data_IF_258948898706
#
_entry.id   IF_258948898706
#
_cell.length_a   1.000
_cell.length_b   1.000
_cell.length_c   1.000
_cell.angle_alpha   90.00
_cell.angle_beta   90.00
_cell.angle_gamma   90.00
#
_symmetry.space_group_name_H-M   'P 1'
#
loop_
_entity.id
_entity.type
_entity.pdbx_description
1 polymer ?
#
# COMPACT_ATOMS: atom_id res chain seq x y z
N UNK A 1 -33.03 -37.16 25.57
CA UNK A 1 -31.58 -37.14 25.63
C UNK A 1 -31.00 -36.92 24.13
N UNK A 2 -31.45 -37.54 23.01
CA UNK A 2 -31.25 -36.83 21.53
C UNK A 2 -30.95 -35.75 21.51
N UNK A 3 -32.14 -34.98 21.50
CA UNK A 3 -32.53 -33.75 21.36
C UNK A 3 -31.59 -32.45 22.35
N UNK A 4 -31.27 -32.53 23.09
CA UNK A 4 -30.07 -31.89 23.86
C UNK A 4 -28.70 -32.19 22.86
N UNK A 5 -28.16 -33.10 22.64
CA UNK A 5 -27.03 -33.44 22.00
C UNK A 5 -26.97 -32.52 20.73
N UNK A 6 -27.97 -32.86 19.83
CA UNK A 6 -28.24 -31.75 18.97
C UNK A 6 -28.29 -30.58 18.72
N UNK A 7 -29.06 -29.65 20.04
CA UNK A 7 -28.84 -28.24 20.23
C UNK A 7 -27.52 -27.94 20.85
N UNK A 8 -26.52 -29.35 21.51
CA UNK A 8 -25.05 -28.51 21.15
C UNK A 8 -24.48 -28.73 20.76
N UNK A 9 -24.40 -29.43 19.68
CA UNK A 9 -23.71 -29.83 17.80
C UNK A 9 -24.28 -28.40 17.62
N UNK A 10 -25.25 -27.81 17.02
CA UNK A 10 -25.86 -27.09 16.73
C UNK A 10 -25.17 -25.63 16.62
N UNK A 11 -24.93 -25.42 18.21
CA UNK A 11 -23.96 -24.58 19.08
C UNK A 11 -22.61 -24.31 18.73
N UNK A 12 -22.12 -25.59 18.64
CA UNK A 12 -20.88 -25.88 17.92
C UNK A 12 -20.75 -25.59 16.83
N UNK A 13 -21.81 -25.63 15.47
CA UNK A 13 -21.59 -25.38 14.42
C UNK A 13 -21.43 -24.11 14.62
N UNK A 14 -22.81 -23.08 15.17
CA UNK A 14 -23.06 -21.73 14.76
C UNK A 14 -21.67 -20.98 15.34
N UNK A 15 -20.92 -21.50 16.46
CA UNK A 15 -19.53 -21.24 16.97
C UNK A 15 -18.74 -21.29 15.90
N UNK A 16 -18.31 -22.08 15.28
CA UNK A 16 -17.35 -22.62 14.38
C UNK A 16 -17.87 -21.82 12.94
N UNK A 17 -18.75 -21.57 12.83
CA UNK A 17 -19.26 -20.47 11.71
C UNK A 17 -18.62 -18.91 11.62
N UNK A 18 -19.00 -18.96 13.40
CA UNK A 18 -18.59 -17.12 13.84
C UNK A 18 -17.28 -17.03 13.45
N UNK A 19 -16.50 -18.31 14.03
CA UNK A 19 -15.06 -18.29 14.00
C UNK A 19 -14.23 -18.06 12.50
N UNK A 20 -15.29 -18.83 11.56
CA UNK A 20 -14.86 -18.55 10.45
C UNK A 20 -14.76 -17.18 9.62
N UNK A 21 -16.25 -17.11 9.91
CA UNK A 21 -16.56 -15.46 9.56
C UNK A 21 -16.37 -14.04 10.33
N UNK A 22 -15.47 -14.00 11.47
CA UNK A 22 -14.88 -12.97 12.49
C UNK A 22 -13.45 -12.88 11.66
N UNK A 23 -12.62 -14.17 11.55
CA UNK A 23 -11.67 -14.36 10.70
C UNK A 23 -11.37 -13.78 9.39
N UNK A 24 -11.63 -12.69 9.18
CA UNK A 24 -11.45 -11.88 8.47
C UNK A 24 -9.46 -11.93 8.37
N UNK A 25 -8.58 -12.47 7.68
CA UNK A 25 -7.16 -12.00 7.68
C UNK A 25 -6.88 -10.70 7.90
N UNK A 26 -6.79 -10.19 8.99
CA UNK A 26 -6.86 -9.08 9.68
C UNK A 26 -5.23 -9.39 9.22
N UNK A 27 -4.84 -8.52 8.03
CA UNK A 27 -3.91 -8.21 7.33
C UNK A 27 -3.17 -6.73 8.77
N UNK A 28 -1.57 -7.48 8.87
CA UNK A 28 -1.29 -7.07 10.34
C UNK A 28 -1.70 -5.24 10.23
N UNK A 29 -2.57 -4.32 11.36
CA UNK A 29 -2.26 -3.10 10.79
C UNK A 29 -1.09 -2.36 11.56
N UNK A 30 0.06 -3.15 11.74
CA UNK A 30 1.31 -2.58 11.51
C UNK A 30 2.01 -2.43 9.98
N UNK A 31 1.73 -2.84 8.93
CA UNK A 31 1.66 -3.05 7.60
C UNK A 31 1.26 -1.81 7.21
N UNK A 32 0.26 -1.28 7.28
CA UNK A 32 -0.26 0.12 7.06
C UNK A 32 0.38 1.73 7.81
N UNK A 33 1.15 1.62 9.06
CA UNK A 33 1.45 1.86 9.84
C UNK A 33 3.01 1.87 9.00
N UNK A 34 3.89 1.09 8.85
CA UNK A 34 5.01 0.48 7.95
C UNK A 34 4.68 1.50 6.90
N UNK A 35 3.91 1.19 5.91
CA UNK A 35 3.94 1.69 5.03
C UNK A 35 3.65 2.81 4.53
N UNK A 36 3.10 3.85 5.72
CA UNK A 36 2.52 4.87 5.99
C UNK A 36 4.08 5.65 6.11
N UNK A 37 4.87 5.04 7.09
CA UNK A 37 5.97 6.02 7.41
C UNK A 37 7.16 5.91 6.59
N UNK A 38 7.28 4.97 5.66
CA UNK A 38 7.72 4.93 4.21
C UNK A 38 7.39 5.83 3.28
N UNK A 39 5.84 6.55 2.80
CA UNK A 39 5.22 7.28 1.97
C UNK A 39 5.86 8.58 2.67
N UNK A 40 5.67 8.86 3.72
CA UNK A 40 6.44 10.23 4.43
C UNK A 40 7.71 10.64 4.06
N UNK A 41 8.21 9.31 4.35
CA UNK A 41 9.79 9.25 4.21
C UNK A 41 10.64 9.82 2.63
N UNK A 42 9.58 9.29 2.01
CA UNK A 42 9.38 9.49 0.06
C UNK A 42 9.24 10.79 -0.27
N UNK A 43 7.91 11.50 0.84
CA UNK A 43 7.76 12.95 0.60
C UNK A 43 8.68 13.23 1.13
N UNK A 44 9.14 13.83 2.10
CA UNK A 44 10.65 14.35 2.63
C UNK A 44 11.16 14.44 2.09
N UNK A 45 11.61 13.38 1.57
CA UNK A 45 13.02 13.29 0.00
C UNK A 45 12.87 14.09 -0.86
N UNK A 46 11.57 14.14 -1.58
CA UNK A 46 11.15 14.60 -2.72
C UNK A 46 10.95 16.55 -2.35
N UNK A 47 10.16 16.67 -1.09
CA UNK A 47 10.46 18.13 -0.63
C UNK A 47 11.98 18.59 -0.21
N UNK A 48 12.55 17.65 0.06
CA UNK A 48 14.07 17.98 0.34
C UNK A 48 15.04 18.46 -1.47
N UNK A 49 14.77 17.71 -2.03
CA UNK A 49 15.12 17.62 -3.45
C UNK A 49 14.78 18.92 -4.17
N UNK A 50 13.46 19.49 -3.94
CA UNK A 50 12.61 20.12 -4.55
C UNK A 50 13.29 21.51 -3.72
N UNK A 51 13.61 21.37 -2.20
CA UNK A 51 14.13 22.95 -1.86
C UNK A 51 13.04 23.94 -1.76
N UNK A 52 11.98 23.22 -1.51
CA UNK A 52 10.49 24.03 -1.54
C UNK A 52 10.84 24.45 -0.10
N UNK A 53 10.56 26.14 0.05
CA UNK A 53 10.16 27.16 1.16
C UNK A 53 9.05 26.54 1.75
N UNK A 54 9.05 26.40 3.22
CA UNK A 54 8.23 25.72 4.11
C UNK A 54 6.95 26.63 4.09
N UNK A 55 7.22 27.83 4.25
CA UNK A 55 6.51 29.31 4.44
C UNK A 55 6.34 30.25 3.32
N UNK A 56 7.03 30.35 1.97
CA UNK A 56 6.65 31.10 0.72
C UNK A 56 5.18 31.13 0.12
N UNK A 57 5.05 32.18 0.47
CA UNK A 57 3.16 32.65 -0.16
C UNK A 57 3.11 32.62 -1.47
N UNK A 58 4.34 31.92 -2.45
CA UNK A 58 4.61 31.57 -3.68
C UNK A 58 3.58 30.77 -4.13
N UNK A 59 2.90 30.64 -4.88
CA UNK A 59 1.73 29.60 -5.68
C UNK A 59 3.27 29.21 -6.47
N UNK A 60 4.02 27.91 -5.93
CA UNK A 60 5.21 27.25 -6.88
C UNK A 60 4.12 26.57 -8.08
N UNK A 61 4.26 27.08 -9.11
CA UNK A 61 4.17 25.97 -10.13
C UNK A 61 4.98 25.00 -10.29
N UNK A 62 4.11 23.75 -10.22
CA UNK A 62 5.41 22.18 -10.80
C UNK A 62 6.26 22.88 -11.99
N UNK A 63 5.89 23.38 -12.69
CA UNK A 63 6.66 23.87 -14.11
C UNK A 63 8.29 24.10 -13.49
N UNK A 64 7.81 25.59 -12.29
CA UNK A 64 9.17 26.35 -12.36
C UNK A 64 9.82 25.64 -11.16
N UNK A 65 9.85 25.03 -10.49
CA UNK A 65 10.48 23.89 -9.81
C UNK A 65 11.38 22.60 -10.33
N UNK A 66 10.85 22.12 -11.32
CA UNK A 66 11.15 20.97 -11.61
C UNK A 66 12.46 21.21 -12.95
N UNK A 67 12.73 22.30 -13.10
CA UNK A 67 13.76 23.00 -14.03
C UNK A 67 15.18 23.08 -13.09
N UNK A 68 15.10 23.21 -11.55
CA UNK A 68 16.48 23.06 -11.27
C UNK A 68 16.61 21.73 -10.54
N UNK A 69 16.88 20.49 -11.55
CA UNK A 69 17.69 19.92 -10.75
C UNK A 69 18.72 19.92 -10.24
N UNK A 70 18.34 19.10 -8.58
CA UNK A 70 19.51 19.23 -7.32
C UNK A 70 20.32 17.62 -7.63
N UNK A 71 21.85 18.08 -7.18
CA UNK A 71 22.15 16.50 -7.16
C UNK A 71 23.06 15.87 -8.89
N UNK A 72 22.33 16.60 -9.39
CA UNK A 72 23.23 15.98 -10.84
C UNK A 72 22.01 15.50 -11.26
N UNK A 73 20.96 14.50 -10.77
CA UNK A 73 20.21 14.31 -10.92
C UNK A 73 18.68 14.56 -11.79
N UNK A 74 18.19 14.64 -12.87
CA UNK A 74 17.12 14.78 -13.61
C UNK A 74 15.83 14.78 -12.62
N UNK A 75 14.89 15.43 -12.41
CA UNK A 75 13.83 14.89 -11.48
C UNK A 75 12.76 14.42 -11.73
N UNK A 76 12.34 13.89 -12.93
CA UNK A 76 12.21 12.78 -13.78
C UNK A 76 12.60 11.62 -13.15
N UNK A 77 13.96 11.34 -12.89
CA UNK A 77 14.31 10.09 -12.76
C UNK A 77 14.93 9.90 -11.25
N UNK A 78 14.96 10.94 -10.46
CA UNK A 78 14.53 10.96 -9.21
C UNK A 78 13.01 10.64 -8.36
N UNK A 79 12.27 11.35 -9.02
CA UNK A 79 10.64 10.51 -9.02
C UNK A 79 10.43 9.63 -9.09
N UNK A 80 10.73 8.73 -10.48
CA UNK A 80 10.38 7.39 -10.53
C UNK A 80 11.17 6.57 -9.76
N UNK A 81 12.28 7.07 -9.04
CA UNK A 81 13.22 5.90 -8.10
C UNK A 81 13.11 6.21 -7.22
N UNK A 82 12.52 7.62 -6.20
CA UNK A 82 11.76 7.26 -5.20
C UNK A 82 10.61 6.61 -4.87
N UNK A 83 9.39 6.68 -5.97
CA UNK A 83 8.39 5.96 -6.55
C UNK A 83 8.70 4.40 -5.99
N UNK A 84 9.57 4.11 -6.94
CA UNK A 84 9.79 2.99 -7.17
C UNK A 84 10.76 2.04 -5.83
N UNK A 85 11.23 3.07 -4.89
CA UNK A 85 12.26 2.50 -3.43
C UNK A 85 10.89 2.61 -2.84
N UNK A 86 10.25 3.66 -2.21
CA UNK A 86 9.29 3.52 -1.48
C UNK A 86 7.73 2.35 -1.39
N UNK A 87 7.75 2.16 -2.90
CA UNK A 87 6.87 1.15 -3.41
C UNK A 87 7.22 -0.62 -3.26
N UNK A 88 8.59 -0.26 -3.41
CA UNK A 88 9.32 -1.92 -2.60
C UNK A 88 9.05 -2.07 -1.51
N UNK A 89 9.59 -0.73 -0.65
CA UNK A 89 9.59 -0.84 0.76
C UNK A 89 8.13 -1.13 1.39
N UNK A 90 7.44 -0.42 0.99
CA UNK A 90 6.02 -0.94 1.11
C UNK A 90 5.42 -2.21 1.32
N UNK A 91 5.60 -2.46 0.18
CA UNK A 91 5.29 -3.96 -0.20
C UNK A 91 6.33 -5.18 0.68
N UNK A 92 7.35 -4.99 0.61
CA UNK A 92 8.36 -5.38 1.86
C UNK A 92 7.83 -5.81 3.05
N UNK A 93 7.53 -4.20 3.42
CA UNK A 93 7.20 -4.48 5.05
C UNK A 93 6.14 -4.92 4.96
N UNK A 94 4.90 -4.78 4.55
CA UNK A 94 3.51 -4.80 3.99
C UNK A 94 3.45 -7.14 4.76
N UNK A 95 4.32 -7.40 3.17
CA UNK A 95 4.38 -9.11 3.45
C UNK A 95 5.50 -9.69 4.75
N UNK A 96 6.12 -8.66 5.16
CA UNK A 96 6.90 -8.85 6.35
C UNK A 96 6.03 -9.25 7.35
N UNK A 97 5.42 -7.78 8.11
CA UNK A 97 4.51 -7.93 8.66
C UNK A 97 3.06 -8.70 8.89
N UNK A 98 2.42 -9.26 7.76
CA UNK A 98 1.38 -10.01 7.28
C UNK A 98 2.33 -11.18 7.50
N UNK A 99 3.25 -12.13 7.18
CA UNK A 99 3.70 -13.43 7.31
C UNK A 99 3.95 -13.52 9.08
N UNK A 100 4.67 -12.19 9.48
CA UNK A 100 4.93 -12.45 10.85
C UNK A 100 3.93 -12.50 11.88
N UNK A 101 2.70 -12.17 11.57
CA UNK A 101 1.49 -12.23 12.15
C UNK A 101 0.59 -13.52 12.23
N UNK A 102 1.07 -14.23 10.90
CA UNK A 102 0.42 -15.30 10.44
C UNK A 102 0.96 -16.37 11.01
N UNK A 103 2.30 -16.03 10.97
CA UNK A 103 2.96 -17.15 11.85
C UNK A 103 2.43 -16.77 13.60
N UNK A 104 2.95 -16.30 14.01
CA UNK A 104 2.35 -16.02 15.57
C UNK A 104 1.77 -16.72 15.71
N UNK A 105 0.12 -16.81 14.56
CA UNK A 105 -1.05 -17.22 14.82
C UNK A 105 -1.27 -18.66 14.39
N UNK A 106 -0.21 -19.21 14.11
CA UNK A 106 -0.31 -20.63 13.62
C UNK A 106 -0.92 -20.98 12.20
N UNK A 107 -1.28 -19.68 11.69
CA UNK A 107 -2.37 -19.74 10.62
C UNK A 107 -1.43 -19.75 9.04
N UNK A 108 -2.04 -20.53 8.21
CA UNK A 108 -0.97 -20.58 7.07
C UNK A 108 -1.03 -19.65 6.31
N UNK A 109 -0.18 -18.64 6.17
CA UNK A 109 0.53 -17.63 5.10
C UNK A 109 -0.44 -17.65 3.43
N UNK A 110 -0.66 -18.79 3.16
CA UNK A 110 -1.11 -19.28 2.09
C UNK A 110 -2.28 -20.35 1.77
N UNK A 111 -3.06 -19.29 1.94
CA UNK A 111 -4.74 -19.54 1.89
C UNK A 111 -5.20 -19.57 1.06
N UNK A 112 -6.43 -20.21 0.29
CA UNK A 112 -6.67 -19.76 -0.83
C UNK A 112 -7.75 -18.14 -0.30
N UNK A 113 -8.24 -18.00 0.82
CA UNK A 113 -8.50 -16.39 0.99
C UNK A 113 -7.24 -15.30 1.01
N UNK A 114 -6.05 -15.91 1.19
CA UNK A 114 -5.07 -15.07 1.07
C UNK A 114 -4.92 -14.55 -0.93
N UNK A 115 -5.03 -15.65 -1.00
CA UNK A 115 -4.39 -15.24 -2.95
C UNK A 115 -5.60 -15.04 -3.45
N UNK A 116 -6.95 -15.05 -3.34
CA UNK A 116 -8.25 -14.16 -3.64
C UNK A 116 -7.56 -12.62 -3.12
N UNK A 117 -7.46 -12.31 -1.99
CA UNK A 117 -7.08 -10.84 -1.34
C UNK A 117 -5.93 -10.61 -2.28
N UNK A 118 -4.99 -11.37 -2.34
CA UNK A 118 -3.68 -10.56 -2.99
C UNK A 118 -4.11 -10.53 -4.42
N UNK A 119 -4.69 -11.34 -5.51
CA UNK A 119 -5.44 -10.91 -6.34
C UNK A 119 -6.25 -10.02 -6.87
N UNK A 120 -7.33 -9.69 -5.89
CA UNK A 120 -8.07 -8.10 -5.78
C UNK A 120 -6.86 -7.45 -5.12
N UNK A 121 -6.23 -7.13 -5.05
CA UNK A 121 -5.04 -6.21 -4.83
C UNK A 121 -4.39 -5.80 -6.09
N UNK A 122 -3.78 -6.83 -6.71
CA UNK A 122 -2.57 -6.80 -7.54
C UNK A 122 -3.49 -6.44 -9.09
N UNK A 123 -4.62 -6.36 -8.92
CA UNK A 123 -5.12 -6.48 -10.52
C UNK A 123 -5.83 -4.68 -10.99
N UNK A 124 -5.95 -3.80 -9.55
CA UNK A 124 -6.06 -2.79 -9.40
C UNK A 124 -5.19 -1.92 -9.21
N UNK A 125 -3.96 -3.00 -8.77
CA UNK A 125 -2.49 -2.15 -8.87
C UNK A 125 -1.89 -1.80 -10.15
N UNK A 126 -2.14 -3.54 -10.98
CA UNK A 126 -1.39 -3.10 -12.06
C UNK A 126 -2.26 -1.94 -12.83
N UNK A 127 -3.36 -2.03 -12.83
CA UNK A 127 -4.27 -1.51 -13.93
C UNK A 127 -3.68 0.50 -13.93
N UNK A 128 -3.62 0.99 -12.72
CA UNK A 128 -3.12 2.05 -11.67
C UNK A 128 -2.05 1.98 -12.22
N UNK A 129 -1.09 1.40 -12.03
CA UNK A 129 0.40 1.72 -12.50
C UNK A 129 0.61 2.28 -13.55
N UNK A 130 0.08 1.28 -14.75
CA UNK A 130 0.06 0.84 -16.05
C UNK A 130 -0.73 2.31 -16.57
N UNK A 131 -1.81 2.58 -15.85
CA UNK A 131 -2.70 4.30 -15.94
C UNK A 131 -1.77 5.34 -15.96
N UNK A 132 -1.17 5.10 -14.42
CA UNK A 132 0.21 6.16 -14.54
C UNK A 132 1.31 6.66 -15.35
N UNK A 133 1.98 5.06 -15.81
CA UNK A 133 2.69 4.88 -17.08
C UNK A 133 2.25 5.82 -18.37
N UNK A 134 1.27 5.54 -18.63
CA UNK A 134 0.49 6.15 -19.52
C UNK A 134 0.55 7.44 -19.53
N UNK A 135 -0.10 8.37 -17.99
CA UNK A 135 0.00 9.38 -18.04
C UNK A 135 1.17 10.12 -18.00
N UNK A 136 2.64 9.88 -17.59
CA UNK A 136 3.88 10.12 -17.79
C UNK A 136 4.17 10.29 -19.31
N UNK A 137 3.74 9.24 -20.39
CA UNK A 137 4.06 9.73 -21.50
C UNK A 137 3.40 10.35 -22.43
N UNK A 138 2.44 11.31 -21.99
CA UNK A 138 2.02 12.42 -22.47
C UNK A 138 2.13 13.21 -22.24
N UNK A 139 3.01 13.42 -20.74
CA UNK A 139 3.73 14.77 -20.47
C UNK A 139 2.53 15.24 -19.26
N UNK A 140 1.42 14.51 -18.88
CA UNK A 140 0.55 14.50 -17.86
C UNK A 140 0.81 14.54 -16.84
N UNK A 141 2.26 14.98 -16.33
CA UNK A 141 2.96 14.55 -15.22
C UNK A 141 1.90 15.12 -13.55
N UNK A 142 1.14 16.51 -13.71
CA UNK A 142 0.43 16.94 -12.84
C UNK A 142 -0.96 15.59 -12.16
N UNK A 143 -0.76 15.05 -12.98
CA UNK A 143 -2.02 13.91 -13.19
C UNK A 143 -1.60 12.41 -12.14
N UNK A 144 -0.34 12.47 -12.30
CA UNK A 144 0.10 10.92 -11.57
C UNK A 144 0.46 11.63 -10.24
N UNK A 145 0.06 12.53 -9.43
CA UNK A 145 -0.35 12.53 -8.00
C UNK A 145 -1.31 12.16 -7.46
N UNK A 146 -2.29 12.67 -7.68
CA UNK A 146 -3.56 12.52 -7.69
C UNK A 146 -4.24 11.23 -8.09
N UNK A 147 -3.51 10.67 -9.15
CA UNK A 147 -4.11 9.03 -9.60
C UNK A 147 -3.78 7.94 -8.44
N UNK A 148 -2.17 8.25 -8.33
CA UNK A 148 -1.22 7.24 -6.99
C UNK A 148 -2.37 7.34 -5.94
N UNK A 149 -3.07 8.39 -5.46
CA UNK A 149 -3.83 8.27 -4.03
C UNK A 149 -5.05 8.00 -3.81
N UNK A 150 -5.87 7.08 -5.14
CA UNK A 150 -6.80 6.53 -5.54
C UNK A 150 -6.64 4.79 -5.43
#
# INVERSE_FOLDING_TARGET
MKTQNEHLETLTQIRSLMERSSRFISLSGLSGVAAGTCALLGAAAVYLYLGLPLFSNKRLFYYDVLQNGKWGIPYETFFVMDAALVFFMALASGIFFTTRKAKKQGHKIWDPMARRMLVNLAIPLFVGGIFCLVLYKHGEFGLVAPATLI
#
